data_IF_454436637985
#
_entry.id   IF_454436637985
#
_cell.length_a   1.000
_cell.length_b   1.000
_cell.length_c   1.000
_cell.angle_alpha   90.00
_cell.angle_beta   90.00
_cell.angle_gamma   90.00
#
_symmetry.space_group_name_H-M   'P 1'
#
loop_
_entity.id
_entity.type
_entity.pdbx_description
1 polymer ?
#
# COMPACT_ATOMS: atom_id res chain seq x y z
N UNK A 1 -2.92 -23.03 25.31
CA UNK A 1 -1.97 -24.50 26.03
C UNK A 1 -2.44 -25.38 25.71
N UNK A 2 -3.76 -25.73 25.93
CA UNK A 2 -4.62 -27.47 26.22
C UNK A 2 -4.89 -28.11 25.01
N UNK A 3 -4.75 -27.58 23.17
CA UNK A 3 -4.96 -27.90 21.98
C UNK A 3 -3.31 -28.58 21.99
N UNK A 4 -2.19 -28.03 22.26
CA UNK A 4 -1.10 -28.35 22.45
C UNK A 4 -0.64 -30.05 23.23
N UNK A 5 -0.99 -29.92 24.05
CA UNK A 5 -0.86 -30.49 24.90
C UNK A 5 -1.38 -31.93 24.64
N UNK A 6 -2.52 -31.47 24.26
CA UNK A 6 -3.60 -33.02 23.48
C UNK A 6 -2.66 -33.53 22.40
N UNK A 7 -2.09 -32.54 21.89
CA UNK A 7 -1.54 -33.13 19.96
C UNK A 7 -0.34 -33.95 20.89
N UNK A 8 0.44 -33.40 21.90
CA UNK A 8 1.71 -34.07 22.33
C UNK A 8 1.66 -35.63 22.60
N UNK A 9 0.47 -35.53 23.65
CA UNK A 9 0.13 -37.04 24.31
C UNK A 9 -0.29 -37.81 23.04
N UNK A 10 -1.53 -37.24 22.16
CA UNK A 10 -1.11 -38.41 20.73
C UNK A 10 -0.08 -38.67 19.89
N UNK A 11 0.75 -38.00 20.04
CA UNK A 11 1.92 -37.89 19.19
C UNK A 11 2.74 -38.44 20.02
N UNK A 12 3.20 -38.52 21.25
CA UNK A 12 4.25 -39.61 22.04
C UNK A 12 3.89 -40.26 23.00
N UNK A 13 2.54 -40.11 23.73
CA UNK A 13 2.68 -41.25 24.31
C UNK A 13 0.70 -42.13 23.99
N UNK A 14 0.88 -41.92 22.57
CA UNK A 14 -0.35 -42.74 22.24
C UNK A 14 -1.75 -42.47 22.35
N UNK A 15 -1.92 -41.55 23.29
CA UNK A 15 -3.03 -40.87 23.86
C UNK A 15 -4.19 -40.41 23.47
N UNK A 16 -5.24 -40.83 22.68
CA UNK A 16 -6.08 -39.58 21.90
C UNK A 16 -7.01 -39.23 23.16
N UNK A 17 -7.22 -38.10 22.69
CA UNK A 17 -7.84 -36.84 23.83
C UNK A 17 -9.54 -37.36 23.58
N UNK A 18 -10.02 -37.42 24.92
CA UNK A 18 -11.50 -37.36 24.94
C UNK A 18 -11.96 -35.62 24.91
N UNK A 19 -12.73 -35.54 23.39
CA UNK A 19 -12.85 -34.60 22.86
C UNK A 19 -13.82 -33.38 23.98
N UNK A 20 -15.06 -34.37 24.78
CA UNK A 20 -15.28 -33.30 25.93
C UNK A 20 -14.62 -32.93 26.36
N UNK A 21 -13.76 -33.71 26.89
CA UNK A 21 -12.64 -33.25 28.22
C UNK A 21 -11.64 -31.91 27.76
N UNK A 22 -11.55 -31.86 26.59
CA UNK A 22 -10.60 -30.90 26.01
C UNK A 22 -11.40 -29.68 25.51
N UNK A 23 -12.77 -29.69 25.41
CA UNK A 23 -14.19 -28.83 24.86
C UNK A 23 -14.08 -28.32 26.27
N UNK A 24 -14.35 -28.96 27.29
CA UNK A 24 -14.58 -28.42 29.05
C UNK A 24 -13.62 -27.71 28.92
N UNK A 25 -12.16 -28.24 29.23
CA UNK A 25 -10.91 -27.56 29.32
C UNK A 25 -10.42 -26.64 28.63
N UNK A 26 -11.28 -26.33 27.63
CA UNK A 26 -10.77 -25.27 26.47
C UNK A 26 -11.90 -23.79 26.79
N UNK A 27 -12.99 -24.11 27.36
CA UNK A 27 -14.14 -23.66 27.52
C UNK A 27 -13.81 -23.21 28.88
N UNK A 28 -13.37 -23.96 29.79
CA UNK A 28 -13.01 -23.32 31.77
C UNK A 28 -11.70 -22.15 31.30
N UNK A 29 -10.96 -22.51 30.85
CA UNK A 29 -9.74 -21.16 30.35
C UNK A 29 -10.73 -20.02 29.75
N UNK A 30 -11.07 -20.05 28.97
CA UNK A 30 -11.91 -18.79 28.28
C UNK A 30 -12.90 -18.30 28.71
N UNK A 31 -13.05 -18.96 30.02
CA UNK A 31 -14.28 -18.48 30.88
C UNK A 31 -13.19 -17.37 32.04
N UNK A 32 -12.83 -18.55 32.70
CA UNK A 32 -11.60 -18.06 33.59
C UNK A 32 -11.23 -16.58 33.30
N UNK A 33 -10.66 -16.65 31.76
CA UNK A 33 -9.97 -15.46 31.43
C UNK A 33 -10.90 -14.14 30.33
N UNK A 34 -12.03 -14.71 30.29
CA UNK A 34 -12.82 -14.36 29.64
C UNK A 34 -13.27 -12.74 29.95
N UNK A 35 -13.60 -13.12 31.47
CA UNK A 35 -13.42 -11.03 32.24
C UNK A 35 -12.55 -10.56 32.06
N UNK A 36 -11.00 -10.79 31.84
CA UNK A 36 -10.04 -9.26 32.12
C UNK A 36 -9.99 -9.36 30.38
N UNK A 37 -10.11 -10.01 29.21
CA UNK A 37 -10.04 -9.74 27.75
C UNK A 37 -11.51 -9.63 27.60
N UNK A 38 -12.12 -8.43 26.80
CA UNK A 38 -12.88 -7.55 26.07
C UNK A 38 -12.84 -8.40 25.02
N UNK A 39 -14.74 -9.50 25.04
CA UNK A 39 -14.78 -9.22 22.85
C UNK A 39 -15.08 -8.24 22.68
N UNK A 40 -14.52 -8.44 21.19
CA UNK A 40 -15.51 -7.13 20.51
C UNK A 40 -15.95 -7.63 18.95
N UNK A 41 -17.88 -7.00 19.21
CA UNK A 41 -18.24 -7.70 18.29
C UNK A 41 -18.87 -6.99 17.02
N UNK A 42 -19.29 -7.74 15.66
CA UNK A 42 -20.13 -6.67 14.87
C UNK A 42 -21.40 -6.73 14.69
N UNK A 43 -21.89 -7.85 15.18
CA UNK A 43 -23.47 -8.29 15.21
C UNK A 43 -24.12 -9.13 16.43
N UNK A 44 -25.17 -9.35 16.63
CA UNK A 44 -25.96 -10.47 17.26
C UNK A 44 -25.35 -11.66 17.56
N UNK A 45 -24.76 -12.10 16.50
CA UNK A 45 -24.60 -13.64 16.70
C UNK A 45 -22.69 -13.58 17.28
N UNK A 46 -21.56 -13.24 17.27
CA UNK A 46 -20.90 -12.39 17.30
C UNK A 46 -21.08 -12.01 19.22
N UNK A 47 -21.59 -11.47 19.38
CA UNK A 47 -22.36 -11.09 21.01
C UNK A 47 -23.11 -12.10 21.67
N UNK A 48 -23.97 -13.26 20.76
CA UNK A 48 -24.35 -14.03 21.74
C UNK A 48 -23.07 -15.18 22.14
N UNK A 49 -22.18 -15.44 21.12
CA UNK A 49 -20.73 -15.97 21.07
C UNK A 49 -19.87 -15.60 21.97
N UNK A 50 -19.72 -14.75 22.26
CA UNK A 50 -18.79 -14.14 23.59
C UNK A 50 -19.41 -14.36 24.74
N UNK A 51 -20.68 -13.87 24.75
CA UNK A 51 -21.68 -14.57 25.82
C UNK A 51 -21.63 -15.70 26.37
N UNK A 52 -21.56 -16.84 25.72
CA UNK A 52 -21.52 -18.15 25.64
C UNK A 52 -20.27 -18.64 26.51
N UNK A 53 -19.30 -18.12 25.33
CA UNK A 53 -17.57 -18.17 25.74
C UNK A 53 -17.42 -17.43 27.38
N UNK A 54 -18.48 -16.29 28.03
CA UNK A 54 -17.98 -16.00 29.52
C UNK A 54 -16.95 -15.00 29.20
N UNK A 55 -16.84 -14.44 27.48
CA UNK A 55 -16.24 -13.28 27.67
C UNK A 55 -17.27 -12.18 27.58
N UNK A 56 -16.93 -10.63 27.94
CA UNK A 56 -17.55 -9.51 28.07
C UNK A 56 -17.39 -9.33 26.52
N UNK A 57 -18.90 -9.01 25.84
CA UNK A 57 -18.87 -8.59 24.43
C UNK A 57 -19.25 -6.83 24.78
N UNK A 58 -18.15 -6.28 24.13
CA UNK A 58 -18.29 -5.00 23.71
C UNK A 58 -18.65 -4.87 22.40
N UNK A 59 -19.19 -4.27 21.76
CA UNK A 59 -19.39 -3.52 20.30
C UNK A 59 -17.96 -2.40 20.25
N UNK A 60 -17.83 -3.10 18.94
CA UNK A 60 -16.87 -2.56 18.13
C UNK A 60 -16.82 -0.95 17.97
N UNK A 61 -15.88 0.22 18.12
CA UNK A 61 -16.41 1.24 17.89
C UNK A 61 -16.26 1.46 16.44
N UNK A 62 -17.47 2.23 16.21
CA UNK A 62 -17.02 2.78 14.34
C UNK A 62 -15.62 3.14 13.80
N UNK A 63 -15.44 2.21 12.92
CA UNK A 63 -14.31 3.39 12.18
C UNK A 63 -14.25 4.78 11.92
N UNK A 64 -12.98 5.37 12.04
CA UNK A 64 -13.25 7.13 11.13
C UNK A 64 -12.85 6.88 10.24
N UNK A 65 -14.10 8.06 9.47
CA UNK A 65 -14.30 8.04 7.90
C UNK A 65 -13.35 9.12 7.91
N UNK A 66 -12.27 9.31 7.00
CA UNK A 66 -11.26 10.07 6.42
C UNK A 66 -11.65 10.35 5.09
N UNK A 67 -12.04 11.22 4.03
CA UNK A 67 -11.66 11.45 2.75
C UNK A 67 -10.38 11.80 2.16
N UNK A 68 -10.11 11.11 1.42
CA UNK A 68 -8.87 11.10 0.41
C UNK A 68 -9.14 11.87 -0.69
N UNK A 69 -8.37 12.87 -1.15
CA UNK A 69 -8.69 13.12 -2.46
C UNK A 69 -7.36 13.90 -2.65
N UNK A 70 -7.01 13.83 -4.47
CA UNK A 70 -6.04 13.92 -5.23
C UNK A 70 -6.16 15.40 -5.61
N UNK A 71 -5.59 16.29 -5.22
CA UNK A 71 -5.58 17.84 -5.55
C UNK A 71 -4.47 18.43 -6.90
N UNK A 72 -4.63 18.65 -7.87
CA UNK A 72 -3.43 19.39 -8.69
C UNK A 72 -2.92 20.57 -7.67
N UNK A 73 -1.43 20.30 -8.11
CA UNK A 73 -0.32 20.97 -7.85
C UNK A 73 -0.61 22.64 -8.04
N UNK A 74 0.01 23.55 -7.11
CA UNK A 74 0.03 25.07 -7.43
C UNK A 74 1.00 25.43 -8.94
N UNK A 75 0.80 26.31 -9.68
CA UNK A 75 1.59 26.63 -10.73
C UNK A 75 3.24 27.11 -10.52
N UNK A 76 4.23 26.88 -10.70
CA UNK A 76 4.37 25.83 -12.10
C UNK A 76 5.04 24.72 -11.70
N UNK A 77 4.40 23.73 -10.72
CA UNK A 77 4.59 22.73 -10.56
C UNK A 77 4.09 21.32 -11.64
N UNK A 78 4.32 20.42 -11.74
CA UNK A 78 4.28 19.33 -12.40
C UNK A 78 4.02 17.98 -11.24
N UNK A 79 2.99 17.65 -11.23
CA UNK A 79 2.96 16.35 -10.24
C UNK A 79 2.56 15.19 -10.96
N UNK A 80 3.72 14.30 -9.81
CA UNK A 80 4.05 12.62 -10.69
C UNK A 80 3.19 12.26 -8.89
N UNK A 81 2.07 11.25 -9.68
CA UNK A 81 2.07 9.77 -8.73
C UNK A 81 2.68 8.95 -9.20
N UNK A 82 3.37 8.45 -8.17
CA UNK A 82 4.13 6.63 -8.48
C UNK A 82 3.55 5.68 -8.22
N UNK A 83 3.90 4.52 -8.22
CA UNK A 83 3.51 3.82 -7.28
C UNK A 83 4.02 2.26 -8.02
N UNK A 84 4.24 1.09 -7.23
CA UNK A 84 5.43 -0.47 -7.32
C UNK A 84 3.83 -1.39 -6.62
N UNK A 85 3.96 -2.02 -7.84
CA UNK A 85 3.06 -3.25 -7.58
C UNK A 85 4.24 -4.35 -7.32
N UNK A 86 4.35 -5.46 -6.43
CA UNK A 86 4.58 -6.91 -6.51
C UNK A 86 3.54 -7.69 -5.84
N UNK A 87 3.47 -8.95 -7.07
CA UNK A 87 2.57 -10.22 -6.21
C UNK A 87 3.05 -11.02 -5.56
N UNK A 88 3.20 -11.16 -4.56
CA UNK A 88 4.28 -11.48 -3.65
C UNK A 88 5.40 -10.02 -3.16
N UNK A 89 6.33 -10.98 -1.96
CA UNK A 89 7.54 -10.09 -2.07
C UNK A 89 8.56 -11.62 -0.90
N UNK A 90 9.62 -11.46 -2.42
CA UNK A 90 9.63 -11.13 -3.72
C UNK A 90 8.26 -12.05 -3.95
N UNK A 91 8.18 -11.44 -5.82
CA UNK A 91 7.07 -11.90 -6.63
C UNK A 91 6.60 -10.94 -7.99
N UNK A 92 6.55 -11.00 -9.28
CA UNK A 92 5.61 -10.56 -10.29
C UNK A 92 5.59 -9.05 -10.21
N UNK A 93 6.18 -8.41 -10.68
CA UNK A 93 6.50 -6.54 -10.08
C UNK A 93 6.21 -5.80 -11.42
N UNK A 94 5.73 -4.66 -11.31
CA UNK A 94 5.77 -3.60 -12.11
C UNK A 94 5.36 -2.21 -11.83
N UNK A 95 5.84 -0.93 -12.19
CA UNK A 95 5.79 0.25 -11.65
C UNK A 95 5.21 0.96 -12.60
N UNK A 96 4.53 2.08 -11.92
CA UNK A 96 3.66 3.08 -12.82
C UNK A 96 3.53 4.29 -12.13
N UNK A 97 3.71 5.59 -12.90
CA UNK A 97 3.56 6.88 -12.43
C UNK A 97 2.46 7.37 -13.57
N UNK A 98 2.07 8.94 -13.03
CA UNK A 98 0.93 9.46 -13.92
C UNK A 98 0.96 10.78 -13.61
N UNK A 99 1.55 12.10 -14.81
CA UNK A 99 2.38 12.99 -14.48
C UNK A 99 1.25 14.40 -14.61
N UNK A 100 0.43 15.15 -13.87
CA UNK A 100 -0.04 16.42 -14.30
C UNK A 100 0.11 17.52 -14.04
N UNK A 101 -0.24 18.49 -14.44
CA UNK A 101 -0.27 19.92 -14.65
C UNK A 101 -0.92 20.55 -13.47
N UNK A 102 -0.51 21.58 -12.99
CA UNK A 102 -1.48 22.67 -12.15
C UNK A 102 -3.01 23.03 -12.49
N UNK A 103 -3.49 22.60 -13.64
CA UNK A 103 -5.01 22.42 -13.95
C UNK A 103 -5.22 20.91 -13.47
N UNK A 104 -4.35 20.31 -13.34
CA UNK A 104 -5.14 18.78 -13.31
C UNK A 104 -5.10 17.96 -14.64
N UNK A 105 -4.49 18.98 -15.52
CA UNK A 105 -4.32 18.23 -17.43
C UNK A 105 -3.26 17.17 -17.24
N UNK A 106 -3.54 15.58 -17.71
CA UNK A 106 -2.95 15.15 -18.47
C UNK A 106 -1.28 15.29 -18.84
N UNK A 107 -0.44 14.91 -18.52
CA UNK A 107 0.80 15.71 -19.60
C UNK A 107 1.21 13.52 -20.03
N UNK A 108 1.37 12.87 -19.18
CA UNK A 108 1.34 11.94 -19.57
C UNK A 108 1.23 10.58 -18.85
N UNK A 109 1.91 9.27 -18.45
CA UNK A 109 1.99 7.98 -17.71
C UNK A 109 3.30 6.91 -18.39
N UNK A 110 3.10 6.19 -17.52
CA UNK A 110 4.36 5.03 -17.51
C UNK A 110 3.89 3.93 -16.85
N UNK A 111 4.29 3.14 -17.41
CA UNK A 111 4.67 1.83 -16.94
C UNK A 111 5.17 1.12 -17.39
N UNK A 112 6.15 -0.13 -16.35
CA UNK A 112 7.13 -0.60 -16.76
C UNK A 112 7.12 -2.02 -16.29
N UNK A 113 7.46 -3.77 -16.45
CA UNK A 113 7.80 -4.81 -16.02
C UNK A 113 8.76 -4.95 -14.95
N UNK A 114 8.72 -5.17 -14.19
CA UNK A 114 9.96 -5.62 -13.35
C UNK A 114 10.93 -6.74 -12.97
N UNK A 115 9.92 -7.73 -13.51
CA UNK A 115 10.17 -8.75 -12.82
C UNK A 115 9.96 -9.57 -12.19
N UNK A 116 10.00 -9.99 -11.33
CA UNK A 116 10.19 -10.74 -9.77
C UNK A 116 11.11 -10.12 -8.83
N UNK A 117 10.37 -8.83 -8.34
CA UNK A 117 11.07 -7.89 -7.21
C UNK A 117 9.67 -7.83 -5.90
N UNK A 118 10.69 -7.05 -5.14
CA UNK A 118 9.49 -6.53 -3.68
C UNK A 118 9.48 -5.57 -4.02
N UNK A 119 8.02 -5.49 -3.31
CA UNK A 119 7.44 -4.37 -2.98
C UNK A 119 7.92 -2.85 -3.04
N UNK A 120 9.14 -3.09 -2.39
CA UNK A 120 9.87 -1.81 -2.18
C UNK A 120 10.79 -0.91 -2.92
N UNK A 121 11.08 -2.52 -3.84
CA UNK A 121 11.82 -2.18 -5.16
C UNK A 121 11.14 -1.56 -6.40
N UNK A 122 9.77 -2.03 -6.17
CA UNK A 122 9.30 -1.56 -7.78
C UNK A 122 8.85 -0.42 -7.43
N UNK A 123 8.24 0.07 -6.22
CA UNK A 123 8.38 1.34 -5.27
C UNK A 123 9.47 2.43 -5.97
N UNK A 124 10.01 1.94 -5.10
CA UNK A 124 11.72 2.79 -5.62
C UNK A 124 12.14 2.96 -7.22
N UNK A 125 11.78 2.20 -7.87
CA UNK A 125 11.83 2.18 -9.32
C UNK A 125 10.73 3.24 -9.76
N UNK A 126 9.78 3.20 -9.63
CA UNK A 126 8.53 3.88 -10.10
C UNK A 126 9.33 5.39 -9.75
N UNK A 127 9.52 5.58 -8.35
CA UNK A 127 10.31 7.12 -8.29
C UNK A 127 11.36 7.04 -9.23
N UNK A 128 12.62 6.31 -9.40
CA UNK A 128 13.71 6.62 -10.04
C UNK A 128 13.21 7.02 -11.58
N UNK A 129 12.28 6.58 -12.06
CA UNK A 129 11.78 6.56 -13.51
C UNK A 129 11.27 7.92 -13.58
N UNK A 130 10.00 7.96 -12.25
CA UNK A 130 9.74 9.41 -12.63
C UNK A 130 10.24 10.42 -12.81
N UNK A 131 11.50 10.60 -11.61
CA UNK A 131 12.56 11.42 -11.85
C UNK A 131 13.31 11.85 -12.91
N UNK A 132 13.48 10.40 -14.04
CA UNK A 132 14.50 10.67 -15.43
C UNK A 132 13.59 11.23 -16.22
N UNK A 133 12.40 10.81 -16.39
CA UNK A 133 11.32 11.39 -17.05
C UNK A 133 11.01 12.59 -16.96
N UNK A 134 10.75 13.15 -15.97
CA UNK A 134 11.25 15.08 -15.66
C UNK A 134 11.67 15.24 -15.94
N UNK A 135 12.77 14.85 -15.69
CA UNK A 135 14.51 15.61 -16.37
C UNK A 135 14.90 15.69 -17.62
N UNK A 136 14.74 14.68 -18.51
CA UNK A 136 14.27 14.44 -20.12
C UNK A 136 13.42 15.48 -20.43
N UNK A 137 12.00 15.95 -19.76
CA UNK A 137 11.42 16.50 -20.52
C UNK A 137 10.93 17.84 -20.25
N UNK A 138 12.43 18.28 -19.85
CA UNK A 138 12.62 19.69 -18.97
C UNK A 138 11.80 20.10 -17.96
N UNK A 139 10.72 19.02 -17.65
CA UNK A 139 10.16 19.74 -16.07
C UNK A 139 11.02 19.68 -14.68
N UNK A 140 11.61 21.12 -14.84
CA UNK A 140 12.55 21.54 -13.86
C UNK A 140 11.56 21.69 -12.58
N UNK A 141 10.47 22.07 -12.40
CA UNK A 141 9.44 22.04 -11.12
C UNK A 141 8.82 20.58 -10.66
N UNK A 142 9.29 19.92 -10.10
CA UNK A 142 8.78 18.49 -9.95
C UNK A 142 8.12 18.26 -8.46
N UNK A 143 6.74 17.80 -8.14
CA UNK A 143 6.31 17.76 -7.10
C UNK A 143 5.85 15.99 -7.01
N UNK A 144 6.21 15.24 -6.37
CA UNK A 144 6.48 13.40 -6.82
C UNK A 144 5.44 13.26 -5.47
N UNK A 145 4.52 12.33 -5.75
CA UNK A 145 3.42 12.36 -4.61
C UNK A 145 3.59 11.04 -5.00
N UNK A 146 3.51 9.75 -3.13
CA UNK A 146 3.87 8.44 -3.60
C UNK A 146 2.97 8.04 -2.17
N UNK A 147 1.93 6.63 -1.54
CA UNK A 147 1.51 6.35 -1.18
C UNK A 147 2.38 5.11 -0.21
N UNK A 148 3.99 5.26 -0.50
CA UNK A 148 4.84 4.84 0.00
C UNK A 148 6.22 5.42 1.03
N UNK A 149 5.62 5.62 2.40
CA UNK A 149 6.43 6.46 3.50
C UNK A 149 7.91 5.87 3.52
N UNK A 150 8.19 4.75 2.79
CA UNK A 150 9.64 4.43 3.25
C UNK A 150 10.29 5.03 1.93
N UNK A 151 9.63 4.43 1.01
CA UNK A 151 10.58 5.13 -0.55
C UNK A 151 10.66 7.06 -0.46
N UNK A 152 9.86 7.15 0.54
CA UNK A 152 10.06 9.11 0.29
C UNK A 152 10.94 9.06 1.71
N UNK A 153 10.81 8.39 2.47
CA UNK A 153 12.12 8.42 3.49
C UNK A 153 13.61 8.35 3.01
N UNK A 154 13.21 7.08 2.03
CA UNK A 154 15.03 6.77 0.81
C UNK A 154 15.25 8.27 0.60
N UNK A 155 14.23 8.56 0.16
CA UNK A 155 14.68 10.32 -1.11
C UNK A 155 15.33 11.26 0.24
N UNK A 156 15.32 11.49 1.28
CA UNK A 156 15.32 12.19 2.26
C UNK A 156 16.03 12.02 3.62
N UNK A 157 16.99 10.34 2.68
CA UNK A 157 17.75 10.18 3.83
C UNK A 157 19.28 9.96 3.51
N UNK A 158 20.38 10.22 3.84
CA UNK A 158 21.87 10.84 3.12
C UNK A 158 22.50 9.29 3.31
N UNK A 159 21.75 8.52 4.38
CA UNK A 159 22.65 7.36 4.25
C UNK A 159 21.88 5.66 3.91
N UNK A 160 21.10 6.33 3.17
CA UNK A 160 20.08 4.96 2.62
C UNK A 160 21.07 4.84 1.25
N UNK A 161 20.91 3.06 1.07
CA UNK A 161 21.66 2.64 0.07
C UNK A 161 20.63 1.79 -0.70
N UNK A 162 20.76 1.76 -1.97
CA UNK A 162 19.46 1.30 -3.00
C UNK A 162 20.02 0.16 -2.92
N UNK A 163 18.88 -1.02 -3.52
CA UNK A 163 19.60 -2.54 -4.09
C UNK A 163 20.28 -2.38 -5.41
N UNK A 164 21.50 -2.59 -5.35
CA UNK A 164 23.05 -2.61 -5.94
C UNK A 164 22.82 -2.16 -7.58
N UNK A 165 21.92 -2.94 -8.24
CA UNK A 165 21.54 -2.75 -9.32
C UNK A 165 20.62 -1.41 -9.43
N UNK A 166 20.21 -0.58 -8.43
CA UNK A 166 19.89 0.26 -8.95
C UNK A 166 20.57 1.91 -7.94
N UNK A 167 22.17 1.26 -7.76
CA UNK A 167 22.51 2.51 -6.90
C UNK A 167 23.04 3.34 -8.36
N UNK A 168 23.77 3.19 -9.71
CA UNK A 168 23.35 4.23 -10.25
C UNK A 168 22.75 5.17 -10.88
N UNK A 169 21.45 4.47 -11.04
CA UNK A 169 20.37 5.19 -11.63
C UNK A 169 19.69 5.73 -10.22
N UNK A 170 19.65 5.43 -9.22
CA UNK A 170 19.59 6.90 -7.64
C UNK A 170 20.40 7.67 -7.79
N UNK A 171 21.70 7.22 -7.57
CA UNK A 171 22.87 8.63 -7.89
C UNK A 171 22.39 9.56 -8.53
N UNK A 172 22.34 9.12 -10.34
CA UNK A 172 22.01 10.49 -11.30
C UNK A 172 20.55 11.19 -10.89
N UNK A 173 19.36 9.90 -10.26
CA UNK A 173 18.12 10.74 -9.76
C UNK A 173 18.71 12.08 -8.87
N UNK A 174 19.56 11.46 -7.74
CA UNK A 174 19.83 12.66 -6.68
C UNK A 174 20.21 13.97 -7.56
N UNK A 175 21.15 13.89 -8.50
CA UNK A 175 21.84 14.73 -8.88
C UNK A 175 21.17 15.60 -10.22
N UNK A 176 20.02 14.79 -10.67
CA UNK A 176 18.90 15.63 -11.80
C UNK A 176 17.94 16.30 -10.21
N UNK A 177 17.43 15.80 -9.43
CA UNK A 177 16.97 16.42 -7.93
C UNK A 177 17.33 17.99 -7.79
N UNK A 178 18.88 18.11 -7.41
CA UNK A 178 19.96 18.92 -7.37
C UNK A 178 19.77 20.40 -8.16
N UNK A 179 19.53 19.86 -9.90
CA UNK A 179 19.39 20.60 -10.57
C UNK A 179 17.63 20.91 -10.89
N UNK A 180 16.82 20.57 -9.95
CA UNK A 180 15.69 20.74 -10.20
C UNK A 180 14.74 21.86 -8.67
N UNK A 181 13.42 22.50 -8.79
CA UNK A 181 12.76 22.26 -7.66
C UNK A 181 11.88 21.51 -7.52
N UNK A 182 12.52 20.23 -6.43
CA UNK A 182 11.99 19.33 -6.42
C UNK A 182 11.16 19.11 -5.01
N UNK A 183 9.99 18.64 -5.20
CA UNK A 183 9.46 18.11 -3.29
C UNK A 183 8.69 16.72 -3.70
N UNK A 184 8.53 16.24 -2.33
CA UNK A 184 7.84 14.82 -2.00
C UNK A 184 7.67 14.60 -1.31
N UNK A 185 6.02 14.53 -1.04
CA UNK A 185 4.92 14.26 0.03
C UNK A 185 3.98 13.15 -0.29
N UNK A 186 3.60 12.39 0.69
CA UNK A 186 2.85 11.40 1.05
C UNK A 186 1.75 11.36 0.27
N UNK A 187 0.89 10.36 -0.43
CA UNK A 187 -0.69 10.61 -0.68
C UNK A 187 -1.06 9.20 0.14
N UNK A 188 -2.19 8.97 0.81
CA UNK A 188 -2.84 7.64 0.82
C UNK A 188 -3.17 6.60 -0.35
N UNK A 189 -3.16 5.48 -0.28
CA UNK A 189 -3.11 4.76 -1.31
C UNK A 189 -4.82 5.30 -2.19
N UNK A 190 -5.57 5.55 -1.06
CA UNK A 190 -7.29 5.58 -1.97
C UNK A 190 -7.17 7.11 -3.04
N UNK A 191 -6.19 7.45 -2.32
CA UNK A 191 -6.07 9.19 -3.65
C UNK A 191 -4.58 8.77 -4.51
N UNK A 192 -3.93 7.47 -4.37
CA UNK A 192 -2.77 7.33 -5.50
C UNK A 192 -3.50 5.75 -6.64
N UNK A 193 -4.73 5.88 -6.82
CA UNK A 193 -5.38 5.33 -7.54
C UNK A 193 -5.23 5.13 -8.98
N UNK A 194 -4.60 6.37 -9.16
CA UNK A 194 -4.37 6.71 -10.77
C UNK A 194 -3.13 5.98 -11.17
N UNK A 195 -1.60 6.24 -10.13
CA UNK A 195 -0.88 5.48 -10.04
C UNK A 195 -0.33 3.96 -10.16
N UNK A 196 -1.76 3.29 -9.11
CA UNK A 196 -1.28 1.97 -9.07
C UNK A 196 -2.06 1.25 -10.12
N UNK A 197 -2.95 2.12 -10.73
CA UNK A 197 -3.46 1.35 -11.99
C UNK A 197 -2.59 1.31 -12.96
N UNK A 198 -1.44 2.17 -12.92
CA UNK A 198 0.04 2.20 -14.10
C UNK A 198 0.84 1.77 -13.90
N UNK A 199 0.61 0.65 -12.56
CA UNK A 199 1.41 -0.11 -12.09
C UNK A 199 1.14 -1.47 -11.98
N UNK A 200 -0.52 -2.00 -11.82
CA UNK A 200 -1.02 -2.95 -12.72
C UNK A 200 -1.01 -3.08 -14.07
N UNK A 201 -1.22 -2.22 -14.57
CA UNK A 201 -0.92 -2.40 -16.37
C UNK A 201 0.38 -2.65 -16.60
N UNK A 202 1.96 -2.71 -15.63
CA UNK A 202 2.76 -2.73 -16.57
C UNK A 202 3.40 -4.04 -16.11
N UNK A 203 2.35 -5.50 -15.53
CA UNK A 203 2.55 -6.63 -15.21
C UNK A 203 2.30 -7.41 -16.52
N UNK A 204 1.56 -6.88 -17.52
CA UNK A 204 1.35 -7.32 -18.70
C UNK A 204 2.03 -6.82 -19.71
N UNK A 205 2.73 -5.88 -19.65
CA UNK A 205 3.70 -5.10 -20.47
C UNK A 205 4.97 -6.49 -20.75
N UNK A 206 5.49 -6.32 -21.42
CA UNK A 206 7.48 -6.48 -21.80
C UNK A 206 7.99 -5.68 -21.65
N UNK A 207 7.59 -4.23 -22.09
CA UNK A 207 9.21 -3.71 -21.45
C UNK A 207 8.02 -1.96 -20.61
N UNK A 208 9.21 -1.16 -20.99
CA UNK A 208 8.86 0.50 -20.40
C UNK A 208 8.27 0.73 -21.57
N UNK A 209 6.45 1.19 -21.12
CA UNK A 209 5.84 1.90 -21.86
C UNK A 209 5.14 3.27 -21.73
N UNK A 210 5.33 4.02 -22.79
CA UNK A 210 5.43 5.81 -22.68
C UNK A 210 3.64 5.90 -23.04
N UNK A 211 2.78 6.33 -22.69
CA UNK A 211 1.66 6.76 -22.72
C UNK A 211 1.47 8.61 -22.95
N UNK A 212 1.56 9.11 -24.11
CA UNK A 212 1.38 10.29 -23.94
C UNK A 212 -0.54 10.83 -24.33
N UNK A 213 -0.84 9.93 -23.83
CA UNK A 213 -2.54 10.16 -23.78
C UNK A 213 -2.46 9.18 -22.58
N UNK A 214 -3.79 9.45 -22.28
CA UNK A 214 -4.21 8.63 -21.24
C UNK A 214 -4.51 6.97 -21.90
N UNK A 215 -4.11 6.44 -21.10
CA UNK A 215 -5.02 4.53 -21.76
C UNK A 215 -6.28 4.63 -21.08
N UNK A 216 -7.40 3.61 -21.63
CA UNK A 216 -8.71 3.70 -21.63
C UNK A 216 -9.07 3.66 -20.13
N UNK A 217 -7.89 2.58 -19.65
CA UNK A 217 -7.81 2.22 -18.09
C UNK A 217 -7.90 3.00 -17.20
N UNK A 218 -7.14 4.50 -17.66
CA UNK A 218 -7.13 5.53 -16.19
C UNK A 218 -8.43 6.52 -16.43
N UNK A 219 -9.27 6.99 -17.79
CA UNK A 219 -9.89 7.78 -17.82
C UNK A 219 -10.67 7.50 -16.59
N UNK A 220 -11.53 7.14 -15.75
CA UNK A 220 -12.15 6.97 -14.74
C UNK A 220 -11.42 7.63 -13.45
N UNK A 221 -10.36 6.92 -13.27
CA UNK A 221 -9.62 7.85 -12.26
C UNK A 221 -8.92 9.04 -12.12
N UNK A 222 -8.83 9.81 -13.78
CA UNK A 222 -8.08 11.19 -13.99
C UNK A 222 -9.65 11.72 -13.99
N UNK A 223 -10.83 11.20 -14.27
CA UNK A 223 -12.28 11.91 -13.74
C UNK A 223 -12.57 12.35 -13.08
N UNK A 224 -12.34 11.43 -12.04
CA UNK A 224 -12.34 11.70 -10.47
C UNK A 224 -11.76 12.30 -9.98
N UNK A 225 -10.38 12.62 -10.05
CA UNK A 225 -10.26 13.58 -9.31
C UNK A 225 -9.99 14.49 -9.79
N UNK A 226 -10.18 14.61 -11.10
CA UNK A 226 -10.89 16.10 -11.45
C UNK A 226 -12.17 16.68 -11.48
N UNK A 227 -12.90 15.80 -10.94
CA UNK A 227 -14.40 16.41 -10.31
C UNK A 227 -14.03 16.61 -8.75
N UNK A 228 -12.85 15.62 -8.21
CA UNK A 228 -12.73 16.57 -7.06
C UNK A 228 -13.67 15.19 -6.59
N UNK A 229 -13.69 14.33 -6.82
CA UNK A 229 -14.57 12.77 -6.27
C UNK A 229 -14.02 12.41 -5.24
N UNK A 230 -14.47 12.15 -3.84
CA UNK A 230 -13.48 11.84 -2.10
C UNK A 230 -13.63 10.43 -2.75
N UNK A 231 -12.03 9.87 -2.16
CA UNK A 231 -12.46 8.68 -1.96
C UNK A 231 -12.10 8.54 -0.23
N UNK A 232 -12.27 7.28 0.30
CA UNK A 232 -12.52 6.76 1.98
C UNK A 232 -11.59 5.98 2.50
N UNK A 233 -10.80 6.15 3.27
CA UNK A 233 -9.96 5.52 4.62
C UNK A 233 -10.59 5.64 5.73
N UNK A 234 -10.75 4.18 5.80
CA UNK A 234 -11.37 3.45 7.62
C UNK A 234 -10.62 3.56 7.98
N UNK A 235 -10.30 3.70 8.98
CA UNK A 235 -9.34 3.92 10.39
C UNK A 235 -10.03 3.19 11.71
N UNK A 236 -9.42 2.63 12.04
CA UNK A 236 -9.63 1.46 13.39
C UNK A 236 -9.49 2.77 14.43
N UNK A 237 -10.71 2.60 15.63
CA UNK A 237 -10.46 3.36 17.06
C UNK A 237 -9.29 2.97 17.69
#
# INVERSE_FOLDING_TARGET
MEIWKARNRLRFDNRSPIFSTLCCSIMAWIRQFGSLVPGYYKGVLDSRLLSSLGVCPKPRKAPKIQRVLWHPPLPPWVKVNTDGLAKGNPGPAACGGVFRDASGVYLGSFCQPLGCNSSFYAELYAVIVSIEVAFTRGWTTLWLESDSISVLASLSSDSFSPPWDLRVRWQNCLKNIQQMQFRSTHIFREGNAAADKMANLGVSKHSFTWYPRPPAELHRYLQADFLGLPNYRFTGC
#
